data_IF_437899794464
#
_entry.id   IF_437899794464
#
_cell.length_a   1.000
_cell.length_b   1.000
_cell.length_c   1.000
_cell.angle_alpha   90.00
_cell.angle_beta   90.00
_cell.angle_gamma   90.00
#
_symmetry.space_group_name_H-M   'P 1'
#
loop_
_entity.id
_entity.type
_entity.pdbx_description
1 polymer ?
#
# COMPACT_ATOMS: atom_id res chain seq x y z
N UNK A 1 -19.73 17.65 37.26
CA UNK A 1 -18.44 16.38 37.74
C UNK A 1 -17.34 17.67 37.08
N UNK A 2 -15.70 17.80 37.14
CA UNK A 2 -15.07 18.21 36.42
C UNK A 2 -14.41 17.63 35.47
N UNK A 3 -13.65 18.22 34.45
CA UNK A 3 -13.21 17.95 33.26
C UNK A 3 -12.24 16.59 33.42
N UNK A 4 -11.85 15.87 33.01
CA UNK A 4 -10.77 14.46 33.29
C UNK A 4 -9.40 15.53 32.73
N UNK A 5 -9.31 16.11 31.58
CA UNK A 5 -8.47 16.65 30.75
C UNK A 5 -8.00 18.15 31.25
N UNK A 6 -8.77 19.23 31.85
CA UNK A 6 -7.97 20.41 32.80
C UNK A 6 -8.51 20.66 33.97
N UNK A 7 -9.72 19.62 34.57
CA UNK A 7 -9.46 19.29 36.14
C UNK A 7 -10.75 20.69 36.10
N UNK A 8 -10.81 22.14 35.74
CA UNK A 8 -11.50 23.17 35.83
C UNK A 8 -12.62 23.42 35.68
N UNK A 9 -13.43 22.90 34.11
CA UNK A 9 -14.54 23.01 34.13
C UNK A 9 -15.67 22.10 34.39
N UNK A 10 -16.76 22.09 34.18
CA UNK A 10 -17.61 21.12 34.52
C UNK A 10 -17.89 20.64 33.04
N UNK A 11 -18.34 19.14 33.13
CA UNK A 11 -18.40 18.40 31.98
C UNK A 11 -19.56 18.34 31.34
N UNK A 12 -19.52 18.30 30.00
CA UNK A 12 -20.58 18.62 28.87
C UNK A 12 -20.43 17.44 27.95
N UNK A 13 -19.61 17.30 27.53
CA UNK A 13 -19.07 16.01 26.46
C UNK A 13 -18.62 14.58 27.17
N UNK A 14 -18.82 13.67 26.47
CA UNK A 14 -18.59 12.47 26.59
C UNK A 14 -18.01 11.94 25.08
N UNK A 15 -16.72 10.68 25.59
CA UNK A 15 -16.01 10.53 24.10
C UNK A 15 -15.86 9.22 24.41
N UNK A 16 -16.10 8.26 23.44
CA UNK A 16 -16.00 6.50 23.67
C UNK A 16 -15.20 6.41 22.84
N UNK A 17 -14.32 5.66 22.83
CA UNK A 17 -13.48 4.80 21.42
C UNK A 17 -13.00 4.05 21.54
N UNK A 18 -13.39 2.69 21.01
CA UNK A 18 -13.22 1.30 20.81
C UNK A 18 -12.21 1.11 19.79
N UNK A 19 -11.14 0.77 20.51
CA UNK A 19 -9.56 0.02 19.99
C UNK A 19 -9.45 -1.49 20.29
N UNK A 20 -9.58 -2.87 19.44
CA UNK A 20 -9.38 -3.71 19.31
C UNK A 20 -10.40 -4.43 20.39
N UNK A 21 -11.63 -4.23 20.70
CA UNK A 21 -12.42 -4.72 21.97
C UNK A 21 -12.29 -3.85 23.36
N UNK A 22 -10.90 -2.52 23.46
CA UNK A 22 -10.86 -2.29 24.91
C UNK A 22 -11.56 -0.81 24.68
N UNK A 23 -12.43 -0.69 25.34
CA UNK A 23 -13.11 0.74 25.37
C UNK A 23 -12.54 1.76 26.61
N UNK A 24 -12.06 2.93 25.76
CA UNK A 24 -11.67 4.00 26.45
C UNK A 24 -13.02 5.27 26.56
N UNK A 25 -13.24 5.29 27.85
CA UNK A 25 -14.40 6.43 28.20
C UNK A 25 -13.65 7.94 28.57
N UNK A 26 -14.02 9.21 28.03
CA UNK A 26 -13.49 10.23 28.36
C UNK A 26 -14.46 11.31 28.78
N UNK A 27 -14.30 11.57 29.99
CA UNK A 27 -15.47 12.80 30.04
C UNK A 27 -14.88 14.26 30.05
N UNK A 28 -15.34 15.07 28.83
CA UNK A 28 -14.28 16.27 28.99
C UNK A 28 -15.19 17.47 28.83
N UNK A 29 -14.82 18.89 29.09
CA UNK A 29 -15.88 19.92 28.52
C UNK A 29 -15.38 20.37 27.45
N UNK A 30 -16.38 21.13 26.70
CA UNK A 30 -17.04 21.64 25.34
C UNK A 30 -15.33 22.08 24.96
N UNK A 31 -14.54 23.41 25.82
CA UNK A 31 -13.27 24.12 25.16
C UNK A 31 -12.05 22.47 24.74
N UNK A 32 -12.02 21.23 26.05
CA UNK A 32 -11.11 20.36 25.62
C UNK A 32 -11.17 19.55 25.09
N UNK A 33 -12.74 19.45 23.99
CA UNK A 33 -13.13 18.70 23.59
C UNK A 33 -13.07 19.25 22.06
N UNK A 34 -13.18 20.24 21.60
CA UNK A 34 -13.20 21.58 20.70
C UNK A 34 -11.05 21.25 20.59
N UNK A 35 -10.34 21.85 21.37
CA UNK A 35 -9.06 21.52 21.54
C UNK A 35 -8.41 20.42 21.19
N UNK A 36 -9.20 19.24 21.34
CA UNK A 36 -8.97 17.64 21.30
C UNK A 36 -9.69 17.50 19.53
N UNK A 37 -10.29 18.02 19.14
CA UNK A 37 -10.69 18.42 17.67
C UNK A 37 -12.19 17.26 17.88
N UNK A 38 -12.49 16.60 18.98
CA UNK A 38 -13.52 15.58 18.98
C UNK A 38 -14.87 16.11 18.61
N UNK A 39 -15.14 17.62 18.59
CA UNK A 39 -16.43 18.49 18.45
C UNK A 39 -17.16 18.27 16.59
N UNK A 40 -15.73 17.84 16.15
CA UNK A 40 -15.61 17.74 14.40
C UNK A 40 -15.44 16.58 14.24
N UNK A 41 -15.81 15.49 14.55
CA UNK A 41 -15.60 14.08 14.50
C UNK A 41 -17.14 13.38 13.37
N UNK A 42 -17.25 14.62 12.54
CA UNK A 42 -17.79 14.32 10.98
C UNK A 42 -16.83 13.55 10.61
N UNK A 43 -16.70 12.54 10.09
CA UNK A 43 -15.75 11.87 9.21
C UNK A 43 -15.80 12.63 7.73
N UNK A 44 -15.97 13.86 7.85
CA UNK A 44 -15.69 15.20 6.68
C UNK A 44 -14.13 14.91 7.18
N UNK A 45 -13.49 14.31 6.79
CA UNK A 45 -12.09 15.02 6.55
C UNK A 45 -11.76 15.94 6.61
N UNK A 46 -10.76 17.27 6.96
CA UNK A 46 -10.68 18.73 6.69
C UNK A 46 -9.80 18.76 6.05
N UNK A 47 -9.73 19.26 4.90
CA UNK A 47 -8.83 19.32 3.71
C UNK A 47 -7.62 19.93 4.27
N UNK A 48 -7.45 20.05 5.91
CA UNK A 48 -6.18 20.03 6.14
C UNK A 48 -5.35 18.69 6.83
N UNK A 49 -4.88 18.08 5.42
CA UNK A 49 -4.33 16.96 5.71
C UNK A 49 -2.90 16.47 6.47
N UNK A 50 -2.24 17.73 6.79
CA UNK A 50 -1.12 18.03 7.64
C UNK A 50 -0.88 18.43 8.46
N UNK A 51 -2.70 18.76 9.62
CA UNK A 51 -2.83 18.75 10.47
C UNK A 51 -2.93 17.07 11.00
N UNK A 52 -4.08 16.18 10.25
CA UNK A 52 -4.31 14.97 10.54
C UNK A 52 -3.35 13.72 10.20
N UNK A 53 -2.16 14.08 9.26
CA UNK A 53 -0.87 13.24 9.32
C UNK A 53 -0.20 13.57 10.66
N UNK A 54 -0.22 15.07 10.73
CA UNK A 54 0.97 15.56 11.74
C UNK A 54 0.52 14.28 13.35
N UNK A 55 -0.78 14.62 13.43
CA UNK A 55 -1.12 13.45 14.47
C UNK A 55 -1.20 12.10 14.28
N UNK A 56 -1.31 11.40 13.13
CA UNK A 56 -1.67 9.86 12.71
C UNK A 56 -0.12 9.51 12.84
N UNK A 57 1.06 9.88 12.56
CA UNK A 57 2.21 9.99 12.44
C UNK A 57 3.20 10.12 13.52
N UNK A 58 2.73 11.28 14.21
CA UNK A 58 3.43 12.00 15.37
C UNK A 58 3.09 11.14 16.99
N UNK A 59 1.74 10.33 17.19
CA UNK A 59 1.87 10.13 18.41
C UNK A 59 1.04 8.26 18.66
N UNK A 60 1.44 7.68 17.28
CA UNK A 60 1.28 5.94 17.55
C UNK A 60 2.58 5.44 17.41
N UNK A 61 2.37 4.65 18.75
CA UNK A 61 3.31 3.38 19.05
C UNK A 61 4.37 2.82 17.95
N UNK A 62 5.83 2.85 18.67
CA UNK A 62 6.47 1.80 18.07
C UNK A 62 6.38 0.45 16.97
N UNK A 63 5.05 -0.02 17.29
CA UNK A 63 4.58 -1.21 16.77
C UNK A 63 3.86 -1.25 15.52
N UNK A 64 3.74 0.05 14.75
CA UNK A 64 3.38 -0.23 13.48
C UNK A 64 4.28 0.62 12.87
N UNK A 65 5.66 0.99 12.94
CA UNK A 65 6.26 1.92 12.12
C UNK A 65 7.98 1.07 11.98
N UNK A 66 8.39 0.04 11.09
CA UNK A 66 9.67 -0.16 11.23
C UNK A 66 10.56 1.07 11.24
N UNK A 67 11.33 1.30 12.53
CA UNK A 67 12.24 2.01 12.67
C UNK A 67 12.59 3.60 11.37
N UNK A 68 11.79 4.57 12.20
CA UNK A 68 11.55 6.14 11.49
C UNK A 68 13.08 6.53 12.26
N UNK A 69 13.99 6.04 12.35
CA UNK A 69 14.98 6.25 12.91
C UNK A 69 16.44 6.80 11.77
N UNK A 70 15.75 7.40 10.72
CA UNK A 70 16.28 8.16 9.83
C UNK A 70 15.87 8.62 8.73
N UNK A 71 14.95 10.16 8.89
CA UNK A 71 14.26 10.79 8.10
C UNK A 71 14.93 11.99 7.02
N UNK A 72 16.59 11.86 7.16
CA UNK A 72 17.18 12.66 6.30
C UNK A 72 17.79 12.37 5.41
N UNK A 73 17.54 11.56 4.92
CA UNK A 73 17.74 10.73 3.71
C UNK A 73 16.61 10.74 2.35
N UNK A 74 15.44 10.70 2.57
CA UNK A 74 14.61 10.77 1.78
C UNK A 74 13.78 12.13 1.58
N UNK A 75 15.06 12.59 0.13
CA UNK A 75 14.38 13.89 -1.01
C UNK A 75 13.82 13.45 -1.93
N UNK A 76 12.49 13.99 -2.37
CA UNK A 76 12.48 13.73 -3.84
C UNK A 76 13.48 14.38 -5.03
N UNK A 77 14.05 13.71 -5.85
CA UNK A 77 15.26 13.93 -6.68
C UNK A 77 14.26 15.17 -7.92
N UNK A 78 13.18 15.48 -7.67
CA UNK A 78 12.70 16.11 -8.88
C UNK A 78 12.33 17.71 -8.26
N UNK A 79 11.25 17.55 -6.91
CA UNK A 79 11.09 18.95 -6.45
C UNK A 79 12.04 19.41 -5.10
N UNK A 80 13.13 18.26 -4.91
CA UNK A 80 13.70 18.79 -3.27
C UNK A 80 13.00 18.35 -2.29
N UNK A 81 11.66 18.27 -2.11
CA UNK A 81 10.73 17.92 -0.85
C UNK A 81 11.34 16.96 -0.23
N UNK A 82 11.50 16.95 1.26
CA UNK A 82 11.73 16.01 2.28
C UNK A 82 10.65 15.29 2.78
N UNK A 83 10.99 13.99 3.34
CA UNK A 83 9.72 13.37 3.94
C UNK A 83 8.86 14.03 5.22
N UNK A 84 9.92 14.78 5.50
CA UNK A 84 9.61 15.72 7.26
C UNK A 84 8.59 16.71 6.70
N UNK A 85 9.06 17.81 6.01
CA UNK A 85 8.13 18.44 4.83
C UNK A 85 7.24 18.11 4.54
N UNK A 86 6.69 16.99 4.05
CA UNK A 86 5.69 16.04 3.43
C UNK A 86 4.48 16.10 4.61
N UNK A 87 5.44 15.65 5.87
CA UNK A 87 4.28 15.38 6.97
C UNK A 87 3.74 16.16 7.35
N UNK A 88 4.51 17.32 7.47
CA UNK A 88 4.32 18.79 7.97
C UNK A 88 3.64 19.68 7.18
N UNK A 89 3.55 19.74 5.89
CA UNK A 89 2.37 20.05 5.35
C UNK A 89 1.17 19.61 4.33
N UNK A 90 1.39 18.44 4.82
CA UNK A 90 0.07 17.43 3.96
C UNK A 90 0.24 17.23 2.50
N UNK A 91 1.22 17.64 1.94
CA UNK A 91 1.07 17.58 0.67
C UNK A 91 2.25 17.86 -0.14
N UNK A 92 2.18 16.50 -1.29
CA UNK A 92 3.21 16.75 -2.42
C UNK A 92 3.60 17.58 -3.25
N UNK A 93 4.86 17.53 -3.85
CA UNK A 93 5.33 18.88 -3.79
C UNK A 93 5.45 18.37 -5.74
N UNK A 94 5.40 17.32 -6.10
CA UNK A 94 5.34 16.82 -7.38
C UNK A 94 5.23 15.34 -8.07
N UNK A 95 4.52 15.01 -8.81
CA UNK A 95 4.36 13.52 -9.34
C UNK A 95 5.38 12.35 -8.77
N UNK A 96 6.28 12.59 -8.78
CA UNK A 96 7.45 11.57 -8.17
C UNK A 96 7.44 11.75 -7.17
N UNK A 97 6.86 12.35 -6.00
CA UNK A 97 6.91 12.16 -4.44
C UNK A 97 5.96 11.10 -4.07
N UNK A 98 4.88 10.42 -4.97
CA UNK A 98 4.15 9.06 -4.92
C UNK A 98 5.45 8.14 -4.93
N UNK A 99 6.73 7.72 -5.80
CA UNK A 99 6.98 6.72 -5.99
C UNK A 99 8.55 6.77 -4.43
N UNK A 100 8.90 8.11 -4.56
CA UNK A 100 9.91 8.18 -3.49
C UNK A 100 9.59 8.17 -2.16
N UNK A 101 8.02 8.40 -1.66
CA UNK A 101 7.33 7.87 -0.29
C UNK A 101 6.66 7.21 -0.38
N UNK A 102 6.83 6.12 -1.33
CA UNK A 102 5.60 5.00 -1.55
C UNK A 102 5.64 4.15 -0.25
N UNK A 103 6.25 3.49 -0.27
CA UNK A 103 7.03 2.64 0.88
C UNK A 103 6.61 2.91 2.48
N UNK A 104 6.95 4.56 2.54
CA UNK A 104 6.07 4.81 3.93
C UNK A 104 4.51 5.11 3.92
N UNK A 105 4.35 6.02 3.13
CA UNK A 105 2.93 6.19 2.34
C UNK A 105 2.05 4.92 2.66
N UNK A 106 1.83 4.20 1.62
CA UNK A 106 1.43 2.59 1.26
C UNK A 106 0.49 2.34 2.65
N UNK A 107 1.26 1.79 3.58
CA UNK A 107 0.40 1.57 4.77
C UNK A 107 -0.42 2.16 5.39
N UNK A 108 0.33 3.54 5.38
CA UNK A 108 -0.58 4.80 5.75
C UNK A 108 -2.41 4.71 5.03
N UNK A 109 -1.75 4.98 4.04
CA UNK A 109 -3.21 5.44 3.03
C UNK A 109 -3.72 3.62 3.14
N UNK A 110 -3.42 2.52 2.97
CA UNK A 110 -3.72 1.23 3.37
C UNK A 110 -4.70 1.33 4.74
N UNK A 111 -4.36 1.83 5.95
CA UNK A 111 -5.18 1.50 7.03
C UNK A 111 -6.26 2.84 7.05
N UNK A 112 -5.84 4.17 6.55
CA UNK A 112 -6.98 4.71 6.37
C UNK A 112 -7.73 4.66 5.32
N UNK A 113 -7.89 4.03 4.33
CA UNK A 113 -8.90 3.60 3.42
C UNK A 113 -8.98 2.27 2.85
N UNK A 114 -8.37 1.11 4.15
CA UNK A 114 -8.97 -0.35 3.58
C UNK A 114 -7.77 -0.64 2.45
N UNK A 115 -7.45 -0.04 1.46
CA UNK A 115 -6.55 -0.53 0.43
C UNK A 115 -6.00 0.63 -0.27
N UNK A 116 -5.39 -0.07 -1.13
CA UNK A 116 -3.86 1.23 -2.07
C UNK A 116 -4.69 1.35 -3.65
N UNK A 117 -5.72 0.47 -3.56
CA UNK A 117 -6.22 0.39 -5.00
C UNK A 117 -7.64 0.31 -5.14
N UNK A 118 -8.23 0.85 -5.86
CA UNK A 118 -10.10 0.08 -6.10
C UNK A 118 -9.77 -1.01 -6.73
N UNK A 119 -10.45 -1.51 -6.66
CA UNK A 119 -10.09 -2.98 -7.80
C UNK A 119 -12.10 -3.22 -8.35
N UNK A 120 -13.12 -1.94 -8.42
CA UNK A 120 -13.93 -2.09 -8.63
C UNK A 120 -15.12 -2.83 -8.08
N UNK A 121 -16.02 -3.16 -8.66
CA UNK A 121 -17.36 -3.87 -8.69
C UNK A 121 -16.59 -5.59 -8.79
N UNK A 122 -16.27 -6.16 -8.12
CA UNK A 122 -16.09 -7.49 -8.22
C UNK A 122 -17.13 -8.61 -8.02
N UNK A 123 -17.60 -8.64 -9.45
CA UNK A 123 -18.21 -9.93 -9.04
C UNK A 123 -17.40 -11.28 -8.53
N UNK A 124 -18.09 -11.86 -7.76
CA UNK A 124 -17.68 -13.39 -7.16
C UNK A 124 -17.37 -14.42 -8.05
N UNK A 125 -17.14 -13.95 -9.23
CA UNK A 125 -17.78 -15.04 -10.38
C UNK A 125 -15.99 -14.33 -11.00
N UNK A 126 -15.65 -13.74 -10.87
CA UNK A 126 -14.50 -13.17 -11.85
C UNK A 126 -13.12 -13.13 -10.56
N UNK A 127 -13.40 -13.15 -9.63
CA UNK A 127 -12.23 -13.71 -8.79
C UNK A 127 -11.56 -14.73 -9.05
N UNK A 128 -12.15 -16.48 -9.34
CA UNK A 128 -11.79 -17.06 -9.77
C UNK A 128 -10.64 -17.07 -10.83
N UNK A 129 -11.00 -16.61 -12.03
CA UNK A 129 -9.91 -15.79 -12.47
C UNK A 129 -8.65 -15.12 -12.40
N UNK A 130 -9.56 -14.21 -11.92
CA UNK A 130 -8.08 -13.23 -11.45
C UNK A 130 -7.49 -13.38 -9.54
N UNK A 131 -8.12 -14.68 -8.90
CA UNK A 131 -6.77 -15.02 -8.34
C UNK A 131 -5.71 -15.75 -9.10
N UNK A 132 -5.48 -16.26 -9.85
CA UNK A 132 -4.66 -16.52 -10.83
C UNK A 132 -3.18 -15.37 -11.29
N UNK A 133 -4.06 -13.83 -11.31
CA UNK A 133 -3.40 -13.08 -11.46
C UNK A 133 -2.61 -12.25 -10.70
N UNK A 134 -2.90 -12.47 -9.11
CA UNK A 134 -2.29 -12.18 -8.47
C UNK A 134 -1.09 -12.73 -7.12
N UNK A 135 -0.50 -13.90 -8.13
CA UNK A 135 0.91 -14.83 -7.77
C UNK A 135 1.63 -14.22 -9.20
N UNK A 136 1.52 -13.36 -9.89
CA UNK A 136 2.52 -12.58 -10.74
C UNK A 136 3.66 -12.31 -10.32
N UNK A 137 3.36 -11.96 -9.10
CA UNK A 137 5.19 -10.80 -8.56
C UNK A 137 6.07 -12.06 -8.08
N UNK A 138 5.42 -13.18 -7.21
CA UNK A 138 6.72 -14.19 -6.83
C UNK A 138 7.07 -15.20 -8.27
N UNK A 139 6.47 -15.00 -9.22
CA UNK A 139 6.42 -16.15 -10.11
C UNK A 139 7.80 -15.35 -11.52
N UNK A 140 8.44 -14.32 -11.43
CA UNK A 140 8.97 -13.84 -12.16
C UNK A 140 10.22 -14.07 -12.29
N UNK A 141 10.72 -15.20 -11.21
CA UNK A 141 12.00 -15.80 -11.41
C UNK A 141 12.40 -17.08 -11.97
N UNK A 142 10.95 -17.28 -12.04
CA UNK A 142 10.85 -18.71 -12.89
C UNK A 142 10.84 -18.56 -14.03
N UNK A 143 9.75 -18.15 -14.26
CA UNK A 143 9.51 -17.34 -15.96
C UNK A 143 10.73 -17.06 -16.95
N UNK A 144 11.80 -16.65 -16.38
CA UNK A 144 13.25 -16.54 -17.48
C UNK A 144 13.97 -17.84 -17.76
N UNK A 145 14.15 -18.61 -17.37
CA UNK A 145 14.72 -19.60 -17.39
C UNK A 145 13.83 -20.31 -18.19
N UNK A 146 12.67 -20.64 -18.03
CA UNK A 146 11.35 -21.10 -19.24
C UNK A 146 11.55 -20.56 -20.44
N UNK A 147 11.35 -19.14 -20.47
CA UNK A 147 11.06 -18.38 -21.76
C UNK A 147 12.38 -18.40 -22.56
N UNK A 148 14.30 -18.60 -21.75
CA UNK A 148 15.15 -18.92 -22.40
C UNK A 148 14.86 -20.27 -23.36
N UNK A 149 14.46 -21.66 -22.21
CA UNK A 149 14.24 -22.81 -23.17
C UNK A 149 13.61 -22.64 -24.14
N UNK A 150 12.51 -21.76 -24.39
CA UNK A 150 11.41 -21.81 -24.96
C UNK A 150 12.61 -21.49 -26.39
N UNK A 151 12.66 -20.08 -26.28
CA UNK A 151 13.60 -19.69 -27.35
C UNK A 151 14.70 -20.46 -28.13
N UNK A 152 15.49 -21.30 -26.89
CA UNK A 152 16.34 -21.93 -27.95
C UNK A 152 15.87 -23.16 -28.59
N UNK A 153 15.12 -23.87 -28.10
CA UNK A 153 13.88 -24.56 -28.87
C UNK A 153 13.38 -24.54 -30.04
N UNK A 154 12.84 -23.01 -30.34
CA UNK A 154 12.71 -22.63 -31.56
C UNK A 154 13.63 -22.01 -32.41
N UNK A 155 14.49 -22.13 -32.06
CA UNK A 155 15.58 -21.68 -33.09
C UNK A 155 16.11 -23.25 -33.11
N UNK A 156 16.32 -23.93 -32.70
CA UNK A 156 16.99 -25.30 -33.11
C UNK A 156 15.25 -26.34 -34.24
N UNK A 157 14.41 -26.12 -33.82
CA UNK A 157 13.27 -26.55 -34.72
C UNK A 157 13.19 -25.59 -35.69
N UNK A 158 13.61 -24.50 -36.02
CA UNK A 158 13.40 -23.94 -37.07
C UNK A 158 15.19 -24.32 -38.16
N UNK A 159 16.32 -24.72 -37.21
CA UNK A 159 17.26 -25.77 -38.15
C UNK A 159 16.91 -26.79 -38.32
N UNK A 160 16.48 -27.65 -37.70
CA UNK A 160 15.92 -28.88 -37.96
C UNK A 160 15.21 -28.78 -38.92
N UNK A 161 13.98 -27.59 -39.25
CA UNK A 161 13.35 -27.70 -40.73
C UNK A 161 14.33 -27.18 -42.06
N UNK A 162 14.77 -26.64 -41.76
CA UNK A 162 16.08 -26.17 -42.60
C UNK A 162 17.15 -27.17 -43.58
N UNK A 163 17.63 -28.24 -42.01
CA UNK A 163 18.17 -29.17 -42.81
C UNK A 163 17.46 -30.39 -43.01
N UNK A 164 16.02 -30.28 -43.31
CA UNK A 164 15.70 -31.21 -43.11
C UNK A 164 15.27 -32.90 -42.19
N UNK A 165 15.35 -32.32 -41.58
CA UNK A 165 15.80 -33.15 -40.31
C UNK A 165 14.25 -33.20 -39.68
N UNK A 166 13.12 -33.69 -40.02
CA UNK A 166 11.70 -33.84 -39.66
C UNK A 166 11.55 -34.69 -38.52
N UNK A 167 12.24 -35.78 -38.09
CA UNK A 167 11.81 -36.66 -37.18
C UNK A 167 12.60 -35.77 -35.59
N UNK A 168 13.30 -35.02 -36.35
CA UNK A 168 14.40 -34.05 -34.86
C UNK A 168 13.07 -32.74 -34.73
N UNK A 169 12.49 -32.59 -35.84
CA UNK A 169 11.73 -31.38 -35.83
C UNK A 169 10.51 -31.68 -35.14
N UNK A 170 10.13 -32.98 -35.60
CA UNK A 170 9.05 -33.39 -34.96
C UNK A 170 9.19 -33.60 -33.07
N UNK A 171 10.50 -34.20 -32.58
CA UNK A 171 10.34 -34.49 -31.13
C UNK A 171 10.84 -33.55 -30.55
N UNK A 172 11.36 -31.93 -31.18
CA UNK A 172 11.38 -30.57 -30.38
C UNK A 172 9.85 -30.30 -30.62
N UNK A 173 9.05 -29.86 -31.46
CA UNK A 173 7.61 -29.53 -31.32
C UNK A 173 6.89 -30.08 -30.54
N UNK A 174 7.16 -31.21 -30.08
CA UNK A 174 6.24 -31.88 -29.10
C UNK A 174 6.48 -31.73 -27.54
N UNK A 175 8.16 -31.34 -27.79
CA UNK A 175 8.95 -30.50 -26.20
C UNK A 175 8.59 -29.75 -25.78
N UNK A 176 8.08 -28.81 -27.19
CA UNK A 176 7.56 -27.51 -26.95
C UNK A 176 6.42 -26.98 -26.64
N UNK A 177 5.54 -27.98 -27.10
CA UNK A 177 3.93 -28.73 -26.23
C UNK A 177 3.79 -28.79 -25.36
N UNK A 178 4.90 -29.71 -24.84
CA UNK A 178 4.81 -30.20 -23.49
C UNK A 178 5.25 -28.88 -22.46
N UNK A 179 6.28 -27.73 -22.87
CA UNK A 179 6.43 -26.69 -21.91
C UNK A 179 4.79 -25.87 -21.88
N UNK A 180 4.07 -25.68 -22.88
CA UNK A 180 3.19 -24.50 -23.09
C UNK A 180 2.27 -25.40 -22.51
N UNK A 181 2.16 -26.62 -22.65
CA UNK A 181 0.68 -27.00 -21.90
C UNK A 181 0.82 -27.18 -20.42
N UNK A 182 1.73 -26.61 -19.74
CA UNK A 182 1.95 -27.11 -18.25
C UNK A 182 1.83 -25.33 -17.15
#
# INVERSE_FOLDING_TARGET
MLCQNCGKNEVNFKYTQVVNGVKKEMALCEKCAKELGLENMDFNIPINFSSFLGDFFGDYDENFLPSFTQSNALKCTNCGMTYDEFVDKGKFGCENCYNVFENRIDPVLKNIHGCNQHVGRNSKFINKASENHSKTEENTMQNDEQHSKLKKLNEDLKQAIKEEKYEEAAKIRDEIKKINDK
#
